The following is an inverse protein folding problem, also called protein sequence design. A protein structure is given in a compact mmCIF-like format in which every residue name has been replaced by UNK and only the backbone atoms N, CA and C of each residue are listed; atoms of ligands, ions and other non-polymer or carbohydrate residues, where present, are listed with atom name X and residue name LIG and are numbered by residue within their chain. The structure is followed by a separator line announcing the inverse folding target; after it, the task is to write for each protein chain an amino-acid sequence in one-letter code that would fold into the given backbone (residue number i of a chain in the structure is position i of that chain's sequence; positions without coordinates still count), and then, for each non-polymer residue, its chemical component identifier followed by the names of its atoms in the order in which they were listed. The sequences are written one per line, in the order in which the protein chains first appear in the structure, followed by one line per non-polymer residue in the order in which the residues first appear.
data_IF_814272687861
#
_entry.id   IF_814272687861
#
_cell.length_a   1.000
_cell.length_b   1.000
_cell.length_c   1.000
_cell.angle_alpha   90.00
_cell.angle_beta   90.00
_cell.angle_gamma   90.00
#
_symmetry.space_group_name_H-M   'P 1'
#
loop_
_entity.id
_entity.type
_entity.pdbx_description
1 polymer ?
#
# COMPACT_ATOMS: atom_id res chain seq x y z
N UNK A 1 10.45 -61.85 -46.47
CA UNK A 1 10.37 -60.36 -45.81
C UNK A 1 9.71 -60.31 -44.43
N UNK A 2 11.02 -59.54 -43.84
CA UNK A 2 10.57 -59.92 -42.39
C UNK A 2 10.39 -57.83 -41.43
N UNK A 3 9.42 -57.55 -41.32
CA UNK A 3 8.87 -57.18 -40.35
C UNK A 3 9.33 -56.81 -39.29
N UNK A 4 10.28 -55.47 -39.09
CA UNK A 4 10.60 -55.16 -37.67
C UNK A 4 9.48 -54.36 -37.17
N UNK A 5 9.08 -54.07 -35.79
CA UNK A 5 8.38 -53.75 -35.33
C UNK A 5 9.51 -52.84 -34.01
N UNK A 6 9.62 -51.57 -34.58
CA UNK A 6 10.38 -50.69 -33.48
C UNK A 6 9.25 -50.26 -32.22
N UNK A 7 9.42 -50.75 -31.05
CA UNK A 7 8.94 -50.36 -30.08
C UNK A 7 9.45 -49.00 -29.51
N UNK A 8 8.44 -47.65 -29.70
CA UNK A 8 8.95 -46.78 -29.24
C UNK A 8 8.80 -46.92 -27.46
N UNK A 9 10.00 -46.26 -26.63
CA UNK A 9 9.18 -46.15 -25.13
C UNK A 9 8.91 -44.84 -24.94
N UNK A 10 7.85 -44.48 -24.46
CA UNK A 10 7.28 -43.26 -23.94
C UNK A 10 7.85 -42.89 -22.56
N UNK A 11 8.83 -42.14 -22.02
CA UNK A 11 9.85 -41.68 -20.96
C UNK A 11 8.71 -40.76 -20.61
N UNK A 12 7.73 -41.20 -19.74
CA UNK A 12 6.55 -40.61 -18.77
C UNK A 12 7.48 -39.49 -17.85
N UNK A 13 8.00 -38.37 -17.59
CA UNK A 13 8.65 -37.29 -17.08
C UNK A 13 7.75 -37.08 -15.90
N UNK A 14 7.56 -37.54 -14.99
CA UNK A 14 7.06 -37.25 -13.75
C UNK A 14 7.45 -36.28 -12.83
N UNK A 15 7.56 -34.66 -13.22
CA UNK A 15 7.42 -33.81 -12.65
C UNK A 15 6.91 -34.02 -10.79
N UNK A 16 7.77 -34.46 -10.18
CA UNK A 16 8.02 -34.01 -8.66
C UNK A 16 7.81 -32.84 -8.31
N UNK A 17 6.90 -32.62 -7.86
CA UNK A 17 6.92 -31.26 -7.48
C UNK A 17 7.03 -30.89 -6.06
N UNK A 18 8.61 -30.62 -5.89
CA UNK A 18 8.83 -30.51 -4.49
C UNK A 18 8.33 -29.94 -3.84
N UNK A 19 7.85 -30.18 -2.65
CA UNK A 19 7.10 -29.62 -1.53
C UNK A 19 8.38 -28.98 -0.85
N UNK A 20 8.18 -27.58 -0.87
CA UNK A 20 9.24 -26.69 -0.32
C UNK A 20 8.72 -27.20 1.08
N UNK A 21 9.63 -27.38 2.00
CA UNK A 21 10.02 -27.85 3.35
C UNK A 21 9.06 -26.72 4.24
N UNK A 22 8.53 -26.71 4.96
CA UNK A 22 7.20 -25.60 5.68
C UNK A 22 8.37 -25.15 6.34
N UNK A 23 8.29 -23.30 5.84
CA UNK A 23 9.26 -22.81 6.82
C UNK A 23 9.06 -22.77 8.10
N UNK A 24 10.36 -22.85 9.22
CA UNK A 24 10.38 -23.13 10.57
C UNK A 24 9.28 -21.79 10.73
N UNK A 25 8.30 -22.22 11.63
CA UNK A 25 7.25 -20.84 12.20
C UNK A 25 7.36 -21.77 13.61
N UNK A 26 7.39 -20.20 14.27
CA UNK A 26 6.81 -20.25 16.02
C UNK A 26 5.36 -20.36 16.49
N UNK A 27 4.25 -20.25 15.56
CA UNK A 27 3.08 -20.27 15.61
C UNK A 27 2.16 -20.20 14.37
N UNK A 28 0.91 -21.14 14.36
CA UNK A 28 0.36 -21.21 13.22
C UNK A 28 -0.93 -20.85 13.58
N UNK A 29 -1.69 -20.18 12.46
CA UNK A 29 -3.09 -19.26 12.16
C UNK A 29 -3.62 -20.75 11.66
N UNK A 30 -4.71 -20.69 11.99
CA UNK A 30 -6.05 -21.95 10.97
C UNK A 30 -6.90 -21.98 11.47
N UNK A 31 -7.74 -22.50 10.62
CA UNK A 31 -9.62 -22.06 11.04
C UNK A 31 -10.00 -23.14 12.03
N UNK A 32 -8.76 -24.13 11.79
CA UNK A 32 -9.02 -25.58 13.21
C UNK A 32 -8.10 -26.24 13.61
N UNK A 33 -7.75 -25.02 14.63
CA UNK A 33 -6.29 -25.30 15.63
C UNK A 33 -6.71 -26.43 16.41
N UNK A 34 -5.03 -27.46 16.72
CA UNK A 34 -5.61 -28.81 17.42
C UNK A 34 -4.07 -29.48 18.16
N UNK A 35 -3.80 -28.06 18.31
CA UNK A 35 -1.88 -28.12 18.78
C UNK A 35 -1.67 -27.66 19.43
N UNK A 36 -0.61 -27.29 20.03
CA UNK A 36 0.23 -25.94 20.77
C UNK A 36 0.92 -25.23 19.22
N UNK A 37 0.22 -23.85 19.90
CA UNK A 37 0.90 -22.52 18.98
C UNK A 37 0.24 -22.84 17.66
N UNK A 38 -1.06 -23.10 18.29
CA UNK A 38 -1.88 -23.30 17.04
C UNK A 38 -3.57 -22.70 17.77
N UNK A 39 -3.61 -21.28 16.45
CA UNK A 39 -4.45 -20.45 17.17
C UNK A 39 -5.60 -19.84 15.76
N UNK A 40 -6.76 -19.66 16.32
CA UNK A 40 -7.77 -19.16 14.92
C UNK A 40 -8.00 -18.04 14.75
N UNK A 41 -7.19 -16.60 15.57
CA UNK A 41 -7.10 -15.83 15.42
C UNK A 41 -5.58 -15.33 15.08
N UNK A 42 -5.31 -14.30 14.38
CA UNK A 42 -3.75 -14.00 14.15
C UNK A 42 -3.53 -12.95 15.22
N UNK A 43 -4.66 -12.27 16.03
CA UNK A 43 -4.15 -11.27 17.02
C UNK A 43 -3.84 -12.13 18.04
N UNK A 44 -4.28 -13.46 18.49
CA UNK A 44 -3.77 -14.45 19.47
C UNK A 44 -2.29 -14.80 19.59
N UNK A 45 -2.00 -15.67 17.90
CA UNK A 45 -1.06 -15.79 17.82
C UNK A 45 0.57 -14.04 17.93
N UNK A 46 0.05 -12.90 17.52
CA UNK A 46 0.40 -11.81 18.22
C UNK A 46 0.30 -11.68 19.51
N UNK A 47 -0.42 -11.94 19.91
CA UNK A 47 0.19 -12.08 21.80
C UNK A 47 0.97 -13.36 22.32
N UNK A 48 1.04 -14.20 21.21
CA UNK A 48 2.04 -15.21 21.98
C UNK A 48 3.61 -14.73 22.17
N UNK A 49 3.75 -14.27 20.63
CA UNK A 49 4.41 -13.22 19.87
C UNK A 49 5.27 -12.22 21.25
N UNK A 50 4.00 -11.31 21.32
CA UNK A 50 4.59 -10.47 22.49
C UNK A 50 4.90 -10.81 24.20
N UNK A 51 4.79 -12.20 23.99
CA UNK A 51 4.55 -13.01 25.38
C UNK A 51 6.23 -13.71 25.51
N UNK A 52 6.93 -14.38 24.51
CA UNK A 52 7.90 -14.84 23.76
C UNK A 52 8.85 -13.84 24.18
N UNK A 53 10.31 -14.66 24.36
CA UNK A 53 11.60 -14.18 24.55
C UNK A 53 12.20 -14.57 23.10
N UNK A 54 11.93 -14.81 22.18
CA UNK A 54 12.43 -15.17 20.94
C UNK A 54 12.64 -13.42 20.29
N UNK A 55 14.33 -12.96 19.65
CA UNK A 55 14.44 -12.56 18.91
C UNK A 55 13.33 -12.21 17.68
N UNK A 56 13.44 -12.92 16.85
CA UNK A 56 12.54 -13.10 16.07
C UNK A 56 11.85 -14.01 16.10
N UNK A 57 10.47 -13.65 15.37
CA UNK A 57 8.64 -14.25 15.77
C UNK A 57 8.42 -14.62 14.34
N UNK A 58 8.23 -16.02 13.91
CA UNK A 58 7.25 -16.31 12.55
C UNK A 58 5.99 -16.76 12.89
N UNK A 59 4.90 -15.91 12.46
CA UNK A 59 3.59 -16.50 12.44
C UNK A 59 3.36 -16.63 11.22
N UNK A 60 3.08 -18.19 11.14
CA UNK A 60 2.68 -18.98 9.15
C UNK A 60 1.09 -18.67 9.48
N UNK A 61 0.09 -17.89 8.60
CA UNK A 61 -1.13 -18.07 8.16
C UNK A 61 -1.97 -18.93 7.25
N UNK A 62 -2.45 -20.09 7.31
CA UNK A 62 -3.13 -20.69 7.06
C UNK A 62 -4.02 -20.35 5.44
N UNK A 63 -4.10 -20.64 4.42
CA UNK A 63 -5.25 -20.12 3.96
C UNK A 63 -6.46 -20.04 4.23
N UNK A 64 -7.22 -18.79 4.26
CA UNK A 64 -8.63 -18.59 4.37
C UNK A 64 -9.07 -16.62 4.47
N UNK A 65 -9.75 -16.39 5.14
CA UNK A 65 -10.31 -14.98 5.32
C UNK A 65 -10.82 -14.62 6.78
N UNK A 66 -9.37 -13.96 7.27
CA UNK A 66 -9.63 -13.51 8.54
C UNK A 66 -10.37 -12.24 8.96
N UNK A 67 -10.84 -12.13 9.83
CA UNK A 67 -12.14 -10.78 9.47
C UNK A 67 -11.47 -10.40 10.77
N UNK A 68 -10.62 -8.96 11.08
CA UNK A 68 -9.67 -9.04 11.78
C UNK A 68 -9.29 -7.75 11.33
N UNK A 69 -8.86 -7.09 12.53
CA UNK A 69 -8.06 -5.58 12.92
C UNK A 69 -7.72 -5.40 13.82
N UNK A 70 -6.71 -5.34 13.58
CA UNK A 70 -5.09 -5.08 14.86
C UNK A 70 -3.94 -4.18 14.38
N UNK A 71 -3.14 -4.08 15.61
CA UNK A 71 -1.78 -3.56 15.78
C UNK A 71 -1.12 -4.56 15.82
N UNK A 72 -0.11 -4.00 14.91
CA UNK A 72 1.60 -4.87 14.76
C UNK A 72 2.20 -4.43 15.70
N UNK A 73 2.52 -4.98 17.21
CA UNK A 73 2.99 -3.57 18.27
C UNK A 73 4.23 -4.56 18.71
N UNK A 74 4.74 -5.57 18.25
CA UNK A 74 5.68 -6.51 18.50
C UNK A 74 7.39 -6.76 17.61
N UNK A 75 7.96 -5.74 17.87
CA UNK A 75 9.22 -5.78 16.70
C UNK A 75 9.80 -7.47 16.22
N UNK A 76 10.05 -7.32 15.29
CA UNK A 76 10.73 -8.79 14.68
C UNK A 76 9.94 -9.93 14.09
N UNK A 77 8.57 -9.36 13.94
CA UNK A 77 7.64 -10.05 13.78
C UNK A 77 7.15 -10.32 12.45
N UNK A 78 7.27 -11.83 12.07
CA UNK A 78 6.85 -12.11 10.45
C UNK A 78 5.64 -12.44 10.34
N UNK A 79 4.78 -12.14 9.89
CA UNK A 79 3.45 -12.55 8.98
C UNK A 79 3.67 -13.24 8.11
N UNK A 80 3.43 -14.68 8.05
CA UNK A 80 3.57 -14.97 6.44
C UNK A 80 2.05 -16.02 5.78
N UNK A 81 1.63 -15.80 4.71
CA UNK A 81 0.69 -16.38 4.35
C UNK A 81 1.03 -17.68 3.97
N UNK A 82 -0.05 -18.64 3.81
CA UNK A 82 0.46 -19.75 2.87
C UNK A 82 0.73 -19.21 1.25
N UNK A 83 -0.51 -18.37 0.98
CA UNK A 83 -0.40 -17.66 -0.60
C UNK A 83 -0.96 -16.58 -0.48
N UNK A 84 -0.29 -15.40 -1.13
CA UNK A 84 -0.93 -14.14 -1.50
C UNK A 84 -2.33 -14.27 -1.73
N UNK A 85 -2.99 -14.84 -2.91
CA UNK A 85 -4.22 -14.85 -3.05
C UNK A 85 -5.63 -15.63 -2.40
N UNK A 86 -4.67 -16.46 -1.30
CA UNK A 86 -6.37 -17.35 -0.31
C UNK A 86 -6.03 -16.83 0.71
N UNK A 87 -4.82 -16.23 1.34
CA UNK A 87 -4.61 -15.85 2.48
C UNK A 87 -5.20 -14.30 2.97
N UNK A 88 -6.32 -14.02 3.29
CA UNK A 88 -6.71 -12.80 3.04
C UNK A 88 -7.33 -11.87 4.71
N UNK A 89 -6.80 -11.41 5.40
CA UNK A 89 -6.91 -10.31 6.12
C UNK A 89 -7.79 -8.99 5.94
N UNK A 90 -9.02 -9.55 6.00
CA UNK A 90 -9.94 -8.15 5.91
C UNK A 90 -11.41 -7.87 7.35
N UNK A 91 -11.18 -5.86 7.13
CA UNK A 91 -12.02 -5.45 7.83
C UNK A 91 -12.95 -4.45 7.51
N UNK A 92 -14.34 -4.41 7.72
CA UNK A 92 -14.85 -3.23 7.00
C UNK A 92 -14.50 -1.91 7.81
N UNK A 93 -13.88 -0.94 7.55
CA UNK A 93 -13.96 0.37 8.27
C UNK A 93 -13.51 1.40 7.14
N UNK A 94 -14.42 2.34 7.01
CA UNK A 94 -14.51 3.44 6.41
C UNK A 94 -14.18 4.67 7.24
N UNK A 95 -13.80 6.07 7.11
CA UNK A 95 -13.39 6.89 7.98
C UNK A 95 -14.70 7.90 8.51
N UNK A 96 -16.09 7.62 7.94
CA UNK A 96 -17.11 7.95 8.13
C UNK A 96 -17.74 7.06 8.85
N UNK A 97 -17.76 6.14 8.87
CA UNK A 97 -18.49 4.80 9.94
C UNK A 97 -18.76 4.79 11.22
N UNK A 98 -19.17 4.35 11.72
CA UNK A 98 -19.51 4.27 13.51
C UNK A 98 -18.33 2.65 13.93
N UNK A 99 -18.01 3.40 15.10
CA UNK A 99 -17.14 2.33 15.33
C UNK A 99 -17.97 1.67 16.74
N UNK A 100 -17.29 0.47 17.25
CA UNK A 100 -17.88 -0.05 18.39
C UNK A 100 -18.13 0.82 19.50
N UNK A 101 -17.65 2.07 19.19
CA UNK A 101 -17.22 2.99 20.49
C UNK A 101 -18.44 4.06 20.49
N UNK A 102 -19.28 3.99 19.13
CA UNK A 102 -19.77 5.09 18.87
C UNK A 102 -19.86 5.65 18.50
N UNK A 103 -18.57 5.94 17.66
CA UNK A 103 -17.72 7.47 17.48
C UNK A 103 -17.11 7.43 15.56
N UNK A 104 -17.14 8.00 15.07
CA UNK A 104 -16.49 7.86 13.73
C UNK A 104 -15.02 7.03 13.55
N UNK A 105 -14.80 6.26 12.56
CA UNK A 105 -13.28 5.45 12.49
C UNK A 105 -12.46 6.81 12.66
N UNK A 106 -12.80 7.89 11.54
CA UNK A 106 -11.85 8.68 11.00
C UNK A 106 -10.44 7.47 10.65
N UNK A 107 -9.75 8.73 9.36
CA UNK A 107 -9.03 7.66 7.88
C UNK A 107 -7.68 7.03 9.20
N UNK A 108 -7.35 7.90 10.14
CA UNK A 108 -6.07 7.06 10.48
C UNK A 108 -6.18 6.06 11.42
N UNK A 109 -8.10 5.64 11.89
CA UNK A 109 -8.10 4.20 12.53
C UNK A 109 -9.43 3.52 11.82
N UNK A 110 -9.27 3.51 10.38
CA UNK A 110 -9.77 2.91 9.20
C UNK A 110 -8.94 1.84 9.01
N UNK A 111 -7.96 1.42 9.52
CA UNK A 111 -7.10 0.53 8.95
C UNK A 111 -7.28 -0.65 9.18
N UNK A 112 -6.87 -1.94 8.43
CA UNK A 112 -7.51 -3.07 8.79
C UNK A 112 -6.27 -3.71 9.48
N UNK A 113 -4.64 -3.50 9.31
CA UNK A 113 -3.63 -3.75 9.57
C UNK A 113 -2.64 -2.57 9.72
N UNK A 114 -2.16 -2.13 11.11
CA UNK A 114 -1.51 -0.91 11.25
C UNK A 114 -0.42 -1.44 12.41
N UNK A 115 1.03 -1.11 11.51
CA UNK A 115 2.54 -1.81 12.00
C UNK A 115 2.67 -0.58 12.77
N UNK A 116 3.18 -0.90 13.92
CA UNK A 116 4.00 0.62 15.26
C UNK A 116 4.54 -0.32 15.60
N UNK A 117 5.41 -1.59 15.28
CA UNK A 117 6.71 -2.02 15.84
C UNK A 117 7.39 -2.24 14.68
N UNK A 118 9.32 -2.16 14.93
CA UNK A 118 10.22 -1.78 14.01
C UNK A 118 10.77 -3.56 13.13
N UNK A 119 11.36 -4.06 12.41
CA UNK A 119 11.57 -4.81 12.01
C UNK A 119 10.55 -6.11 11.15
N UNK A 120 9.55 -5.53 10.91
CA UNK A 120 7.94 -6.38 10.92
C UNK A 120 8.25 -6.49 9.51
N UNK A 121 7.80 -8.12 8.99
CA UNK A 121 7.59 -8.66 7.88
C UNK A 121 6.05 -9.31 7.40
N UNK A 122 5.14 -8.49 6.63
CA UNK A 122 4.42 -8.93 6.16
C UNK A 122 4.41 -9.65 4.60
N UNK A 123 3.99 -10.97 4.35
CA UNK A 123 4.75 -11.65 3.34
C UNK A 123 3.45 -12.65 2.83
N UNK A 124 3.56 -13.13 1.03
CA UNK A 124 2.66 -14.16 1.21
C UNK A 124 0.85 -13.76 1.49
N UNK A 125 0.34 -12.69 1.53
CA UNK A 125 -0.92 -12.06 1.83
C UNK A 125 -1.75 -11.47 1.30
N UNK A 126 -2.75 -11.11 1.72
CA UNK A 126 -3.75 -9.65 0.80
C UNK A 126 -4.27 -9.61 2.83
N UNK A 127 -4.36 -7.66 2.62
CA UNK A 127 -5.04 -7.08 3.47
C UNK A 127 -5.47 -6.54 2.45
N UNK A 128 -7.26 -6.76 3.17
CA UNK A 128 -8.31 -6.04 2.23
C UNK A 128 -9.23 -5.12 3.43
N UNK A 129 -9.27 -3.97 3.25
CA UNK A 129 -10.54 -3.33 3.73
C UNK A 129 -11.57 -3.40 2.78
N UNK A 130 -12.88 -4.10 3.32
CA UNK A 130 -14.09 -4.66 2.72
C UNK A 130 -14.77 -3.88 2.74
N UNK A 131 -14.58 -2.56 2.99
CA UNK A 131 -16.14 -0.86 2.77
C UNK A 131 -16.35 -1.52 1.55
N UNK A 132 -17.50 -1.47 1.17
CA UNK A 132 -18.16 -1.15 0.17
C UNK A 132 -17.92 0.09 -1.12
N UNK A 133 -17.02 0.02 -1.34
CA UNK A 133 -16.71 1.61 -1.86
C UNK A 133 -17.61 1.63 -3.39
N UNK A 134 -17.75 0.61 -4.11
CA UNK A 134 -18.21 0.93 -5.41
C UNK A 134 -20.04 1.13 -5.01
N UNK A 135 -20.82 0.57 -4.07
CA UNK A 135 -22.20 0.49 -3.77
C UNK A 135 -22.44 2.04 -2.97
N UNK A 136 -21.15 2.54 -2.24
CA UNK A 136 -21.14 3.95 -1.54
C UNK A 136 -21.04 4.82 -2.59
N UNK A 137 -20.29 4.87 -3.49
CA UNK A 137 -20.06 6.21 -4.32
C UNK A 137 -21.36 6.19 -5.22
N UNK A 138 -22.55 5.25 -5.47
CA UNK A 138 -23.20 5.46 -6.49
C UNK A 138 -24.71 6.38 -5.86
N UNK A 139 -24.61 6.34 -4.83
CA UNK A 139 -25.06 6.83 -4.04
C UNK A 139 -25.52 8.34 -3.45
N UNK A 140 -26.57 8.93 -3.94
CA UNK A 140 -26.88 10.37 -3.45
C UNK A 140 -26.53 11.49 -2.52
N UNK A 141 -26.24 12.90 -2.50
CA UNK A 141 -25.68 13.15 -1.40
C UNK A 141 -26.79 13.27 -0.28
N UNK A 142 -28.50 12.76 -0.65
CA UNK A 142 -29.25 12.72 0.27
C UNK A 142 -29.68 11.29 0.96
N UNK A 143 -28.97 10.47 0.36
CA UNK A 143 -29.22 9.39 0.97
C UNK A 143 -28.60 9.16 2.04
N UNK A 144 -29.74 8.87 3.07
CA UNK A 144 -29.14 8.63 4.96
C UNK A 144 -28.36 7.51 4.92
N UNK A 145 -27.93 6.21 4.02
CA UNK A 145 -26.53 5.58 4.27
C UNK A 145 -25.67 5.52 3.58
N UNK A 146 -25.19 6.63 3.21
CA UNK A 146 -24.61 7.24 2.33
C UNK A 146 -23.43 7.62 3.18
N UNK A 147 -22.42 7.16 3.06
CA UNK A 147 -21.12 7.51 4.21
C UNK A 147 -20.45 8.32 3.56
N UNK A 148 -20.21 9.61 4.06
CA UNK A 148 -19.93 10.62 3.80
C UNK A 148 -18.10 11.25 3.24
N UNK A 149 -17.63 9.99 4.17
CA UNK A 149 -15.96 9.80 4.77
C UNK A 149 -15.47 8.85 3.99
N UNK A 150 -15.02 8.59 2.59
CA UNK A 150 -15.17 6.97 2.07
C UNK A 150 -13.78 6.59 2.50
N UNK A 151 -12.76 6.99 3.04
CA UNK A 151 -11.58 7.10 3.16
C UNK A 151 -11.42 5.56 4.06
N UNK A 152 -10.58 4.40 3.19
CA UNK A 152 -10.80 2.83 3.92
C UNK A 152 -9.21 2.47 4.00
N UNK A 153 -8.66 2.10 4.92
CA UNK A 153 -7.20 1.97 4.86
C UNK A 153 -7.24 0.62 4.83
N UNK A 154 -6.35 -0.18 4.43
CA UNK A 154 -6.32 -1.46 4.34
C UNK A 154 -4.82 -1.61 5.26
N UNK A 155 -3.68 -0.95 4.69
CA UNK A 155 -2.46 -1.06 5.22
C UNK A 155 -2.27 0.42 6.03
N UNK A 156 -1.77 0.52 7.00
CA UNK A 156 -0.94 1.92 7.99
C UNK A 156 0.01 1.18 8.22
N UNK A 157 1.40 2.03 8.12
CA UNK A 157 2.98 1.51 8.20
C UNK A 157 2.58 3.24 8.98
N UNK A 158 3.31 3.11 10.42
CA UNK A 158 3.95 4.58 11.26
C UNK A 158 3.55 4.61 12.94
N UNK A 159 3.65 5.37 13.38
CA UNK A 159 4.05 5.49 14.79
C UNK A 159 5.49 5.08 15.25
N UNK A 160 6.12 5.33 14.71
CA UNK A 160 7.76 4.93 14.57
C UNK A 160 8.19 3.44 14.02
N UNK A 161 7.61 3.32 12.91
CA UNK A 161 7.89 1.75 12.65
C UNK A 161 8.62 2.22 11.51
N UNK A 162 9.79 1.61 12.10
CA UNK A 162 11.01 1.73 10.99
C UNK A 162 11.76 -0.20 10.56
N UNK A 163 11.78 -0.22 9.37
CA UNK A 163 12.24 -0.93 8.54
C UNK A 163 11.42 -1.88 8.38
N UNK A 164 9.82 -1.70 8.05
CA UNK A 164 8.72 -2.44 7.87
C UNK A 164 9.27 -2.94 6.14
N UNK A 165 9.10 -5.04 6.17
CA UNK A 165 9.01 -5.26 4.80
C UNK A 165 7.68 -5.72 4.47
N UNK A 166 7.43 -5.34 3.10
CA UNK A 166 6.19 -5.81 2.43
C UNK A 166 6.37 -6.92 1.35
N UNK A 167 6.41 -8.04 0.98
CA UNK A 167 7.32 -8.77 0.27
C UNK A 167 5.75 -9.84 -0.03
N UNK A 168 5.61 -9.97 -1.52
CA UNK A 168 4.53 -10.63 -2.27
C UNK A 168 2.97 -10.02 -1.32
N UNK A 169 2.34 -9.50 -1.30
CA UNK A 169 1.75 -8.60 -0.71
C UNK A 169 0.37 -8.35 -1.69
N UNK A 170 -1.09 -8.31 -1.48
CA UNK A 170 -1.89 -7.67 -2.46
C UNK A 170 -2.28 -6.72 -1.08
N UNK A 171 -2.47 -5.75 -1.16
CA UNK A 171 -3.28 -4.22 -0.63
C UNK A 171 -4.68 -4.18 -1.26
N UNK A 172 -5.55 -4.19 -0.92
CA UNK A 172 -6.66 -3.92 -1.71
C UNK A 172 -7.77 -3.39 -1.02
N UNK A 173 -7.80 -2.17 -1.97
CA UNK A 173 -8.85 -0.89 -1.11
C UNK A 173 -9.65 -0.55 -1.95
N UNK A 174 -9.66 0.74 -1.96
CA UNK A 174 -10.62 2.44 -3.09
C UNK A 174 -9.60 3.33 -3.01
N UNK A 175 -10.14 4.19 -1.86
CA UNK A 175 -9.83 5.77 -1.07
C UNK A 175 -9.04 5.24 -0.12
N UNK A 176 -7.72 5.88 -0.17
CA UNK A 176 -6.93 5.99 0.68
C UNK A 176 -6.21 4.33 1.15
N UNK A 177 -6.29 3.77 0.82
CA UNK A 177 -5.73 2.43 0.48
C UNK A 177 -4.51 2.05 1.40
N UNK A 178 -3.68 2.63 1.19
CA UNK A 178 -2.26 2.44 1.93
C UNK A 178 -1.97 4.37 2.00
N UNK A 179 -1.82 3.91 4.09
CA UNK A 179 -1.19 4.83 4.86
C UNK A 179 0.35 4.99 4.73
N UNK A 180 1.39 5.67 4.15
CA UNK A 180 2.66 5.80 5.14
C UNK A 180 2.99 7.01 5.95
N UNK A 181 3.25 6.57 7.46
CA UNK A 181 2.63 8.12 8.06
C UNK A 181 4.71 8.41 8.41
N UNK A 182 4.42 9.86 9.17
CA UNK A 182 5.67 10.55 8.36
C UNK A 182 6.46 9.62 9.54
N UNK A 183 6.97 9.54 10.18
CA UNK A 183 8.17 8.31 11.46
C UNK A 183 8.31 7.27 10.77
N UNK A 184 8.32 6.62 9.65
CA UNK A 184 8.11 5.56 8.92
C UNK A 184 8.86 5.52 7.85
N UNK A 185 9.38 4.10 7.73
CA UNK A 185 10.23 3.73 6.78
C UNK A 185 9.72 2.42 6.47
N UNK A 186 9.61 2.35 4.66
CA UNK A 186 9.39 0.67 4.35
C UNK A 186 9.78 0.66 2.94
N UNK A 187 10.13 -0.82 3.13
CA UNK A 187 10.00 -1.26 1.83
C UNK A 187 8.89 -2.70 1.02
N UNK A 188 8.43 -2.43 0.02
CA UNK A 188 7.50 -3.28 -0.69
C UNK A 188 8.30 -3.57 -1.80
N UNK A 189 8.27 -4.74 -1.99
CA UNK A 189 8.65 -5.91 -3.27
C UNK A 189 7.67 -6.37 -3.73
N UNK A 190 7.45 -6.26 -4.90
CA UNK A 190 6.76 -7.44 -5.85
C UNK A 190 5.07 -7.41 -5.10
N UNK A 191 4.36 -6.52 -4.91
CA UNK A 191 3.36 -6.01 -4.27
C UNK A 191 2.55 -6.07 -5.14
N UNK A 192 1.19 -5.89 -4.67
CA UNK A 192 0.07 -5.24 -5.32
C UNK A 192 -0.92 -4.17 -4.72
N UNK A 193 -0.72 -3.27 -5.29
CA UNK A 193 -1.82 -1.88 -4.33
C UNK A 193 -3.04 -1.28 -5.57
N UNK A 194 -4.18 -1.80 -4.86
CA UNK A 194 -5.14 -0.99 -5.65
C UNK A 194 -5.36 -0.47 -5.02
N UNK A 195 -6.47 0.66 -5.76
CA UNK A 195 -7.24 1.81 -5.45
C UNK A 195 -7.77 3.41 -6.52
N UNK A 196 -8.03 4.09 -5.76
CA UNK A 196 -8.74 4.68 -6.70
C UNK A 196 -8.60 6.63 -6.16
N UNK A 197 -9.09 6.93 -5.05
CA UNK A 197 -8.79 8.14 -4.75
C UNK A 197 -7.24 8.44 -3.69
N UNK A 198 -6.27 9.15 -3.90
CA UNK A 198 -5.23 9.04 -3.17
C UNK A 198 -4.71 7.80 -2.20
N UNK A 199 -4.79 6.91 -2.90
CA UNK A 199 -4.63 5.49 -2.31
C UNK A 199 -2.76 5.40 -1.69
N UNK A 200 -2.26 5.70 -2.29
CA UNK A 200 -0.92 5.47 -1.23
C UNK A 200 -0.34 7.44 -0.99
N UNK A 201 -0.58 6.86 0.24
CA UNK A 201 -0.44 8.38 0.48
C UNK A 201 0.20 8.73 2.12
N UNK A 202 0.05 9.79 2.61
CA UNK A 202 1.31 9.76 3.83
C UNK A 202 2.30 10.95 4.14
N UNK A 203 2.85 10.34 4.80
CA UNK A 203 4.27 11.24 4.68
C UNK A 203 6.03 11.04 5.15
N UNK A 204 5.74 9.42 5.17
CA UNK A 204 6.84 8.48 5.72
C UNK A 204 7.93 8.29 4.29
N UNK A 205 8.83 7.78 4.75
CA UNK A 205 9.58 6.82 3.45
C UNK A 205 9.11 5.71 2.86
N UNK A 206 8.30 5.30 1.80
CA UNK A 206 8.39 4.17 1.15
C UNK A 206 8.87 3.92 0.09
N UNK A 207 9.63 2.94 -0.47
CA UNK A 207 10.14 2.44 -1.57
C UNK A 207 9.17 0.90 -2.09
N UNK A 208 8.55 1.36 -3.25
CA UNK A 208 8.02 0.22 -4.20
C UNK A 208 8.76 0.06 -5.50
N UNK A 209 9.56 -1.44 -4.81
CA UNK A 209 10.38 -2.05 -5.49
C UNK A 209 9.40 -3.14 -6.97
N UNK A 210 9.56 -3.14 -8.34
CA UNK A 210 9.13 -4.15 -8.99
C UNK A 210 7.42 -4.31 -8.34
N UNK A 211 6.85 -3.27 -8.11
CA UNK A 211 5.59 -3.54 -7.45
C UNK A 211 4.37 -3.28 -8.71
N UNK A 212 3.15 -3.54 -9.19
CA UNK A 212 1.84 -3.63 -9.23
C UNK A 212 1.40 -2.73 -8.95
N UNK A 213 0.92 -1.29 -8.62
CA UNK A 213 -0.17 -0.41 -8.94
C UNK A 213 -1.00 -0.39 -9.82
N UNK A 214 -2.28 -0.69 -8.89
CA UNK A 214 -3.30 -0.80 -10.08
C UNK A 214 -4.85 0.01 -9.86
N UNK A 215 -5.11 1.29 -10.53
CA UNK A 215 -5.87 2.11 -10.94
C UNK A 215 -7.37 1.74 -10.54
N UNK A 216 -8.34 1.76 -9.73
CA UNK A 216 -9.60 0.99 -10.40
C UNK A 216 -11.34 2.38 -10.39
N UNK A 217 -11.86 1.77 -11.15
CA UNK A 217 -12.78 2.82 -11.71
C UNK A 217 -13.15 3.23 -10.14
N UNK A 218 -14.04 4.49 -10.31
CA UNK A 218 -15.26 5.05 -9.54
C UNK A 218 -16.77 4.45 -10.09
N UNK A 219 -17.29 4.30 -9.27
CA UNK A 219 -18.85 3.91 -10.11
C UNK A 219 -19.57 5.14 -10.54
N UNK A 220 -19.58 5.93 -9.70
CA UNK A 220 -20.03 7.83 -10.67
C UNK A 220 -19.14 7.92 -11.73
N UNK A 221 -19.67 8.37 -13.14
CA UNK A 221 -19.05 8.93 -13.84
C UNK A 221 -18.36 10.49 -13.42
N UNK A 222 -17.27 10.39 -13.91
CA UNK A 222 -15.94 11.52 -13.54
C UNK A 222 -15.07 11.67 -14.71
N UNK A 223 -14.43 13.17 -14.89
CA UNK A 223 -13.64 13.36 -15.74
C UNK A 223 -12.55 12.85 -14.98
N UNK A 224 -12.15 13.17 -13.53
CA UNK A 224 -10.67 13.08 -12.98
C UNK A 224 -11.09 11.77 -11.99
N UNK A 225 -10.93 10.23 -12.56
CA UNK A 225 -11.36 9.43 -11.65
C UNK A 225 -10.34 9.17 -9.87
N UNK A 226 -9.43 9.54 -10.08
CA UNK A 226 -9.09 9.51 -8.85
C UNK A 226 -7.33 9.74 -8.66
N UNK A 227 -6.20 9.80 -7.97
CA UNK A 227 -4.95 9.93 -8.09
C UNK A 227 -4.48 8.71 -7.23
N UNK A 228 -3.28 8.74 -7.96
CA UNK A 228 -1.88 7.52 -7.56
C UNK A 228 -1.84 7.73 -6.00
N UNK A 229 -1.27 9.12 -5.63
CA UNK A 229 -0.04 9.42 -4.79
C UNK A 229 -1.19 10.78 -4.24
N UNK A 230 -1.04 10.42 -3.10
CA UNK A 230 -0.81 12.23 -2.48
C UNK A 230 0.17 12.18 -0.46
N UNK A 231 1.47 12.67 -1.19
CA UNK A 231 2.48 12.48 -0.26
C UNK A 231 2.33 13.99 0.12
N UNK A 232 2.66 13.86 1.78
CA UNK A 232 2.62 14.56 2.96
C UNK A 232 4.20 15.18 3.59
N UNK A 233 5.35 14.70 2.69
CA UNK A 233 6.45 14.69 3.38
C UNK A 233 6.97 15.80 3.69
N UNK A 234 7.62 15.85 4.59
CA UNK A 234 8.30 17.02 5.44
C UNK A 234 9.50 17.89 4.63
N UNK A 235 9.31 19.07 4.54
CA UNK A 235 10.31 20.02 3.77
C UNK A 235 12.07 19.22 3.77
N UNK A 236 12.24 18.83 5.16
CA UNK A 236 13.30 18.22 5.56
C UNK A 236 13.70 17.25 5.71
N UNK A 237 12.61 15.76 5.03
CA UNK A 237 12.63 14.65 4.51
C UNK A 237 13.27 14.24 2.99
N UNK A 238 14.23 14.09 2.47
CA UNK A 238 14.68 14.19 1.28
C UNK A 238 14.11 13.18 0.77
N UNK A 239 12.88 11.89 0.92
CA UNK A 239 12.40 11.21 0.02
C UNK A 239 10.97 10.96 0.66
N UNK A 240 10.34 10.51 0.26
CA UNK A 240 8.90 10.23 0.55
C UNK A 240 8.40 9.12 -0.01
N UNK A 241 7.69 8.74 -1.33
CA UNK A 241 7.52 7.75 -1.99
C UNK A 241 8.11 7.73 -3.20
N UNK A 242 8.94 6.27 -3.57
CA UNK A 242 9.74 6.33 -4.40
C UNK A 242 8.92 4.90 -4.75
N UNK A 243 8.96 4.45 -6.13
CA UNK A 243 8.56 3.57 -7.52
C UNK A 243 9.90 3.64 -8.24
N UNK A 244 10.14 2.16 -8.17
CA UNK A 244 11.39 1.71 -8.38
C UNK A 244 11.01 0.53 -9.88
N UNK A 245 11.72 0.67 -10.33
CA UNK A 245 10.97 -0.79 -11.60
C UNK A 245 9.56 -0.99 -11.49
N UNK A 246 8.77 -0.44 -11.33
CA UNK A 246 6.79 -0.69 -11.40
C UNK A 246 6.42 0.04 -12.48
N UNK A 247 5.22 -1.18 -12.25
CA UNK A 247 3.81 -1.11 -13.32
C UNK A 247 2.51 -0.04 -12.49
N UNK A 248 2.60 1.00 -13.47
CA UNK A 248 1.40 2.05 -12.79
C UNK A 248 0.18 1.56 -13.99
N UNK A 249 -0.39 0.65 -13.34
CA UNK A 249 -1.43 -0.25 -14.53
C UNK A 249 -2.85 0.57 -13.76
N UNK A 250 -3.79 0.15 -14.92
CA UNK A 250 -5.26 -0.14 -14.63
C UNK A 250 -6.36 -1.29 -14.69
N UNK A 251 -7.63 -1.11 -14.18
CA UNK A 251 -8.54 -2.30 -14.37
C UNK A 251 -9.02 -1.36 -15.80
N UNK A 252 -9.83 -2.78 -16.28
CA UNK A 252 -10.29 -2.53 -17.58
C UNK A 252 -10.72 -1.37 -18.30
N UNK A 253 -12.06 -1.34 -17.07
CA UNK A 253 -12.86 0.02 -16.95
C UNK A 253 -12.60 1.13 -16.81
N UNK A 254 -11.42 1.45 -16.45
CA UNK A 254 -10.90 3.00 -15.73
C UNK A 254 -10.32 3.51 -17.43
N UNK A 255 -10.91 4.50 -17.46
CA UNK A 255 -10.77 5.12 -19.08
C UNK A 255 -9.21 5.65 -19.33
N UNK A 256 -8.94 6.37 -20.51
CA UNK A 256 -7.65 7.19 -20.28
C UNK A 256 -7.80 8.52 -19.76
N UNK A 257 -6.70 8.57 -19.76
CA UNK A 257 -6.42 10.22 -19.16
C UNK A 257 -7.36 10.78 -17.67
N UNK A 258 -7.98 10.04 -17.11
CA UNK A 258 -8.41 9.89 -16.34
C UNK A 258 -7.90 9.68 -14.53
N UNK A 259 -6.65 9.30 -14.41
CA UNK A 259 -5.92 9.43 -13.19
C UNK A 259 -4.67 10.72 -13.42
N UNK A 260 -4.52 11.07 -12.21
CA UNK A 260 -2.93 12.16 -11.59
C UNK A 260 -2.11 10.88 -10.81
N UNK A 261 -1.16 11.16 -11.59
CA UNK A 261 0.43 10.36 -10.66
C UNK A 261 -0.15 10.93 -9.57
N UNK A 262 -0.07 12.12 -8.89
CA UNK A 262 -0.90 12.94 -7.59
C UNK A 262 -1.17 14.16 -7.23
N UNK A 263 -0.83 14.54 -6.14
CA UNK A 263 -1.12 15.75 -5.61
C UNK A 263 -0.46 16.14 -4.02
N UNK A 264 0.10 16.59 -4.32
CA UNK A 264 0.36 18.05 -2.81
C UNK A 264 -0.49 17.95 -1.80
N UNK A 265 -0.43 16.98 -0.65
CA UNK A 265 -1.29 16.67 0.65
C UNK A 265 -0.17 17.37 1.44
N UNK A 266 -1.47 18.70 2.03
CA UNK A 266 -1.15 19.56 3.35
C UNK A 266 -2.04 18.92 3.92
N UNK A 267 -1.73 17.97 5.51
CA UNK A 267 -2.72 17.85 6.12
C UNK A 267 -2.81 18.71 7.14
N UNK A 268 -4.38 19.40 7.70
CA UNK A 268 -4.52 20.09 8.53
C UNK A 268 -3.96 19.56 9.76
N UNK A 269 -3.12 20.79 10.42
CA UNK A 269 -2.46 20.30 11.73
C UNK A 269 -2.95 21.57 12.54
N UNK A 270 -3.04 20.99 14.23
CA UNK A 270 -2.95 22.19 14.88
C UNK A 270 -1.80 23.12 15.57
N UNK A 271 -1.51 24.26 15.42
CA UNK A 271 -0.53 25.21 15.38
C UNK A 271 -0.53 26.62 16.15
N UNK A 272 -0.22 26.96 17.13
CA UNK A 272 -0.43 27.69 17.79
C UNK A 272 -1.27 28.96 17.76
N UNK A 273 -0.98 29.17 16.45
CA UNK A 273 -2.02 30.55 16.22
C UNK A 273 -3.26 29.54 15.49
N UNK A 274 -3.66 28.86 15.36
CA UNK A 274 -5.07 28.14 14.18
C UNK A 274 -4.71 26.48 13.91
N UNK A 275 -5.64 25.88 13.52
CA UNK A 275 -5.60 24.31 12.56
C UNK A 275 -5.71 25.08 10.94
N UNK A 276 -4.59 24.68 10.54
CA UNK A 276 -4.66 24.96 8.96
C UNK A 276 -3.59 23.69 8.23
N UNK A 277 -3.59 24.08 6.86
CA UNK A 277 -2.91 22.71 6.24
C UNK A 277 -1.14 23.39 6.37
N UNK A 278 -0.76 22.08 6.84
CA UNK A 278 0.70 22.22 7.06
C UNK A 278 1.12 22.82 6.31
N UNK A 279 2.12 23.92 6.28
CA UNK A 279 3.20 24.86 5.68
C UNK A 279 4.24 23.84 5.25
N UNK A 280 4.70 22.65 6.27
CA UNK A 280 5.99 22.05 5.89
C UNK A 280 5.49 20.87 5.04
N UNK A 281 5.10 20.53 4.59
CA UNK A 281 4.27 19.28 4.13
C UNK A 281 4.58 19.68 2.61
N UNK A 282 5.98 19.08 2.20
CA UNK A 282 6.07 19.43 0.75
C UNK A 282 6.46 18.07 0.03
N UNK A 283 5.16 17.72 -0.34
CA UNK A 283 4.93 16.05 -0.80
C UNK A 283 6.21 15.35 -1.77
N UNK A 284 6.86 14.23 -1.60
CA UNK A 284 7.43 13.85 -2.29
C UNK A 284 7.35 12.53 -3.16
N UNK A 285 6.96 12.56 -3.82
CA UNK A 285 6.84 11.06 -5.10
C UNK A 285 7.90 11.29 -6.44
N UNK A 286 8.45 9.64 -6.56
CA UNK A 286 9.30 9.59 -7.52
C UNK A 286 8.97 8.36 -8.03
N UNK A 287 8.87 8.57 -9.58
CA UNK A 287 8.47 7.70 -10.43
C UNK A 287 9.60 6.94 -11.17
N UNK A 288 10.52 6.17 -11.32
CA UNK A 288 11.97 5.68 -11.51
C UNK A 288 11.87 4.02 -12.53
N UNK A 289 12.08 4.52 -13.62
CA UNK A 289 12.06 3.20 -14.33
C UNK A 289 10.70 2.74 -14.35
N UNK A 290 9.20 3.63 -13.93
CA UNK A 290 8.91 2.70 -13.57
C UNK A 290 7.53 2.52 -15.49
N UNK A 291 6.38 1.75 -15.72
CA UNK A 291 6.05 1.37 -16.41
C UNK A 291 4.41 2.46 -16.03
N UNK A 292 4.32 3.30 -17.13
CA UNK A 292 2.78 4.60 -16.59
C UNK A 292 1.89 4.31 -18.08
N UNK A 293 0.81 3.86 -17.11
CA UNK A 293 -0.47 3.20 -18.81
C UNK A 293 -0.80 4.90 -18.79
N UNK A 294 -1.51 4.49 -20.32
CA UNK A 294 -2.57 5.65 -20.70
C UNK A 294 -3.69 6.43 -19.69
N UNK A 295 -4.03 5.67 -18.73
CA UNK A 295 -4.74 6.20 -17.62
C UNK A 295 -4.59 7.39 -16.82
N UNK A 296 -3.20 8.20 -16.91
CA UNK A 296 -2.49 9.02 -16.14
C UNK A 296 -2.16 9.93 -16.91
N UNK A 297 -2.55 11.55 -16.64
CA UNK A 297 -2.71 12.51 -17.22
C UNK A 297 -1.75 13.35 -16.74
N UNK A 298 -0.58 12.75 -15.53
CA UNK A 298 0.33 13.29 -14.85
C UNK A 298 -0.08 13.93 -13.60
N UNK A 299 0.33 15.22 -13.47
CA UNK A 299 0.84 15.76 -11.75
C UNK A 299 -0.43 16.72 -11.34
N UNK A 300 -1.02 17.03 -10.36
CA UNK A 300 -2.41 17.65 -10.13
C UNK A 300 -2.53 18.25 -8.79
N UNK A 301 -2.95 19.33 -8.76
CA UNK A 301 -3.33 20.83 -7.46
C UNK A 301 -4.19 19.73 -6.50
N UNK A 302 -3.72 20.19 -5.67
CA UNK A 302 -4.85 19.70 -3.91
C UNK A 302 -5.36 20.69 -3.26
N UNK A 303 -6.57 21.37 -2.63
CA UNK A 303 -6.60 22.30 -2.01
C UNK A 303 -6.55 21.89 -0.29
N UNK A 304 -6.52 22.64 0.57
CA UNK A 304 -6.47 22.82 1.73
C UNK A 304 -6.78 24.51 2.22
N UNK A 305 -7.43 24.27 3.68
CA UNK A 305 -7.64 25.44 4.50
C UNK A 305 -6.41 26.19 5.28
N UNK A 306 -6.37 27.41 4.80
CA UNK A 306 -5.18 28.50 5.43
C UNK A 306 -5.84 28.71 7.20
N UNK A 307 -4.98 29.78 8.03
CA UNK A 307 -5.37 30.00 9.09
C UNK A 307 -6.60 30.71 9.87
N UNK A 308 -7.03 31.35 8.32
CA UNK A 308 -8.56 32.48 8.15
C UNK A 308 -9.73 31.66 7.87
N UNK A 309 -9.22 29.92 7.75
CA UNK A 309 -10.50 29.57 6.78
C UNK A 309 -10.68 29.68 5.64
N UNK A 310 -9.89 30.43 5.02
CA UNK A 310 -9.68 30.68 3.35
C UNK A 310 -9.10 29.31 2.86
N UNK A 311 -10.02 29.41 1.66
CA UNK A 311 -9.44 27.61 0.44
C UNK A 311 -8.33 28.08 -0.12
N UNK A 312 -7.23 27.43 0.20
CA UNK A 312 -5.71 27.60 -0.57
C UNK A 312 -5.60 26.57 -1.55
N UNK A 313 -4.69 26.80 -2.63
CA UNK A 313 -4.56 25.97 -3.47
C UNK A 313 -2.71 25.31 -3.44
N UNK A 314 -2.71 23.80 -3.37
CA UNK A 314 -0.99 23.61 -3.59
C UNK A 314 -0.83 22.90 -4.98
N UNK A 315 0.19 23.75 -5.52
CA UNK A 315 0.78 23.19 -6.82
C UNK A 315 1.63 22.40 -6.85
N UNK A 316 1.16 21.40 -7.83
CA UNK A 316 2.63 20.02 -8.03
C UNK A 316 3.99 20.85 -8.39
N UNK A 317 4.16 21.82 -8.99
CA UNK A 317 5.11 22.73 -9.66
C UNK A 317 5.76 22.92 -8.74
N UNK A 318 5.30 23.79 -7.76
CA UNK A 318 5.93 24.94 -6.37
C UNK A 318 5.70 24.30 -5.45
N UNK A 319 4.48 23.39 -4.76
CA UNK A 319 4.53 22.41 -3.23
C UNK A 319 4.83 21.58 -3.29
N UNK A 320 5.02 21.02 -4.42
CA UNK A 320 5.98 19.12 -4.21
C UNK A 320 7.47 19.01 -4.88
N UNK A 321 7.62 18.15 -4.35
CA UNK A 321 8.76 17.46 -5.15
C UNK A 321 8.27 15.91 -5.92
N UNK A 322 7.56 15.91 -7.41
CA UNK A 322 7.33 15.31 -7.95
C UNK A 322 8.44 15.38 -8.73
N UNK A 323 8.99 14.42 -9.32
CA UNK A 323 9.53 13.67 -10.75
C UNK A 323 9.65 12.42 -10.98
N UNK A 324 9.67 12.15 -12.57
CA UNK A 324 9.42 11.02 -13.28
C UNK A 324 11.29 10.62 -13.76
N UNK A 325 12.12 9.49 -14.04
CA UNK A 325 12.77 9.33 -14.64
C UNK A 325 12.74 7.89 -15.45
N UNK A 326 13.73 7.75 -16.63
CA UNK A 326 13.66 6.86 -16.95
C UNK A 326 12.34 6.00 -17.44
N UNK A 327 11.31 6.37 -17.16
CA UNK A 327 9.78 6.16 -17.58
C UNK A 327 9.26 5.62 -18.64
N UNK A 328 8.69 4.78 -19.05
CA UNK A 328 8.18 4.32 -19.82
C UNK A 328 6.81 3.84 -20.47
N UNK A 329 5.82 3.90 -20.95
CA UNK A 329 4.49 3.53 -21.50
C UNK A 329 3.99 4.72 -21.99
N UNK A 330 2.23 4.67 -22.47
CA UNK A 330 1.40 5.77 -23.22
C UNK A 330 1.38 7.11 -22.33
N UNK A 331 1.45 6.78 -20.92
CA UNK A 331 1.84 8.68 -19.92
C UNK A 331 3.18 8.69 -19.36
N UNK A 332 4.36 8.26 -20.32
CA UNK A 332 5.77 8.78 -19.86
C UNK A 332 5.89 9.87 -20.16
N UNK A 333 6.56 10.92 -19.27
CA UNK A 333 6.84 12.46 -19.99
C UNK A 333 5.48 13.56 -19.80
N UNK A 334 3.89 12.62 -19.70
CA UNK A 334 2.87 13.40 -20.27
C UNK A 334 3.52 14.85 -18.96
N UNK A 335 3.75 14.70 -17.94
CA UNK A 335 3.76 15.55 -16.76
C UNK A 335 4.94 16.98 -17.30
N UNK A 336 5.42 16.47 -18.12
CA UNK A 336 6.43 17.87 -18.82
C UNK A 336 7.76 17.93 -17.92
N UNK A 337 8.70 18.59 -18.79
CA UNK A 337 10.60 18.79 -18.57
C UNK A 337 10.56 19.11 -17.13
N UNK A 338 9.93 19.88 -16.41
CA UNK A 338 9.85 20.27 -15.09
C UNK A 338 10.08 19.27 -13.86
N UNK A 339 9.71 18.00 -13.96
CA UNK A 339 9.00 16.75 -13.42
C UNK A 339 10.01 15.48 -13.82
N UNK A 340 11.17 16.00 -14.45
CA UNK A 340 12.11 14.75 -15.05
C UNK A 340 13.79 15.33 -14.01
N UNK A 341 13.74 14.26 -13.65
CA UNK A 341 14.45 14.15 -11.98
C UNK A 341 15.63 14.17 -13.36
N UNK A 342 17.09 15.15 -12.73
CA UNK A 342 17.95 14.89 -13.28
C UNK A 342 19.39 14.04 -13.17
N UNK A 343 19.95 13.70 -14.74
CA UNK A 343 20.88 12.26 -14.29
C UNK A 343 21.42 12.75 -13.15
N UNK A 344 22.39 13.54 -12.50
CA UNK A 344 23.10 13.41 -11.38
C UNK A 344 21.99 12.79 -10.06
N UNK A 345 20.87 13.33 -10.10
CA UNK A 345 20.01 12.78 -8.81
C UNK A 345 19.32 11.36 -8.79
N UNK A 346 19.48 11.17 -10.30
CA UNK A 346 18.88 9.56 -10.94
C UNK A 346 19.81 8.23 -10.32
N UNK A 347 21.25 8.75 -10.71
CA UNK A 347 22.19 8.19 -10.61
C UNK A 347 22.35 8.10 -8.89
N UNK A 348 21.91 9.16 -7.91
CA UNK A 348 21.98 8.73 -6.70
C UNK A 348 20.97 7.72 -5.91
N UNK A 349 20.10 7.76 -7.01
CA UNK A 349 18.68 7.46 -6.35
C UNK A 349 18.73 5.68 -6.31
N UNK A 350 19.19 5.20 -5.51
CA UNK A 350 19.09 3.91 -5.18
C UNK A 350 18.40 3.40 -3.89
N UNK A 351 17.68 1.92 -3.90
CA UNK A 351 17.27 1.81 -2.88
C UNK A 351 17.96 2.10 -1.42
N UNK A 352 19.14 1.48 -1.19
CA UNK A 352 19.95 1.74 -0.39
C UNK A 352 20.11 2.96 0.42
N UNK A 353 19.87 4.27 -0.86
CA UNK A 353 20.25 5.57 -0.27
C UNK A 353 18.94 5.84 0.18
N UNK A 354 17.67 5.69 -0.68
CA UNK A 354 16.24 6.09 0.06
C UNK A 354 15.81 6.02 1.64
N UNK A 355 16.25 4.26 1.38
CA UNK A 355 16.00 3.52 2.88
C UNK A 355 16.63 3.85 4.16
N UNK A 356 18.28 4.79 3.73
CA UNK A 356 18.93 4.50 4.73
C UNK A 356 19.94 3.57 5.05
N UNK A 357 19.97 2.29 4.30
CA UNK A 357 20.68 0.96 4.67
C UNK A 357 20.48 -0.11 3.72
N UNK A 358 20.64 -1.02 4.29
CA UNK A 358 20.43 -2.81 3.22
C UNK A 358 19.81 -3.93 4.23
N UNK A 359 18.82 -2.98 5.05
CA UNK A 359 18.13 -3.81 5.76
C UNK A 359 17.37 -4.83 5.23
N UNK A 360 16.87 -4.02 4.14
CA UNK A 360 15.68 -4.56 3.48
C UNK A 360 16.07 -6.29 2.63
N UNK A 361 16.86 -6.36 2.55
CA UNK A 361 17.79 -7.77 1.69
C UNK A 361 17.86 -8.83 3.13
N UNK A 362 17.74 -8.41 4.26
CA UNK A 362 17.51 -9.35 5.22
C UNK A 362 16.22 -10.47 5.47
#
# INVERSE_FOLDING_TARGET
MKIQMTAALLCALSSTFAYANPAQFDALVTPTPNGEHQFSKITQALQAAKNSNKENYVIYIKNGVYNEKFDVNVDHVTLEGESEDKTIVQYDAASGMTNPQGQHWGTSKSFVIRIKANDVTLKNLTVKNSFDYPANDVKTKDDPTRINSSQAVALSVGNGAERAKILNVTLDGYQDTLLVRHDSTSYFNHCTVKGNVDFIFGGGVAVFDQCNIVARARTRPMTTMGFITAPSTDINQPYGLVFINSRITKEANVPADSFGLGRPWHPSRTFADGRYADPNAKGSTIYYHCYLDDHLYGWDKMSGWDKDKQRIWFNPDTDARFYEYGSTGPAANKAGKQHILSDKAAKQLTIEHVLGGTWYHS
#
